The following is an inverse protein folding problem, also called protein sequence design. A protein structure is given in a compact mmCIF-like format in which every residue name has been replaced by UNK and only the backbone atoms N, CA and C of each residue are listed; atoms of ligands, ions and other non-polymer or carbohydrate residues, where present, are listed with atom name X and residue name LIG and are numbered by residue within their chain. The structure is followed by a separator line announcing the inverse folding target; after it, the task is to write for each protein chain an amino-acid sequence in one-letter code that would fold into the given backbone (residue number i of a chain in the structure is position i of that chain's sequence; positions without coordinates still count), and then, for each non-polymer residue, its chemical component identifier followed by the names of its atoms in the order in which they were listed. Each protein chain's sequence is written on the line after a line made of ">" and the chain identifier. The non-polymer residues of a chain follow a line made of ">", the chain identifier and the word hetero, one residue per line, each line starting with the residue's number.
data_IF_751888478562
#
_entry.id   IF_751888478562
#
_cell.length_a   1.000
_cell.length_b   1.000
_cell.length_c   1.000
_cell.angle_alpha   90.00
_cell.angle_beta   90.00
_cell.angle_gamma   90.00
#
_symmetry.space_group_name_H-M   'P 1'
#
loop_
_entity.id
_entity.type
_entity.pdbx_description
1 polymer ?
#
# COMPACT_ATOMS: atom_id res chain seq x y z
N UNK A 1 -9.71 10.99 1.21
CA UNK A 1 -9.81 9.11 1.08
C UNK A 1 -8.59 9.79 1.19
N UNK A 2 -7.84 8.14 2.10
CA UNK A 2 -6.72 8.08 1.98
C UNK A 2 -6.02 7.21 1.00
N UNK A 3 -4.98 7.22 0.12
CA UNK A 3 -4.07 6.21 -1.02
C UNK A 3 -3.38 5.53 0.01
N UNK A 4 -3.51 4.22 0.07
CA UNK A 4 -2.58 2.80 0.93
C UNK A 4 -1.67 2.67 -0.56
N UNK A 5 -0.57 2.94 -0.92
CA UNK A 5 0.62 2.63 -1.70
C UNK A 5 1.27 1.33 -0.67
N UNK A 6 1.18 0.17 -1.67
CA UNK A 6 1.91 -1.32 -0.89
C UNK A 6 2.93 -1.46 -1.94
N UNK A 7 4.36 -1.34 -1.48
CA UNK A 7 5.18 -1.57 -2.69
C UNK A 7 5.99 -2.65 -2.34
N UNK A 8 6.16 -3.42 -3.32
CA UNK A 8 5.89 -5.28 -2.91
C UNK A 8 7.81 -5.79 -3.93
N UNK A 9 8.32 -6.58 -3.35
CA UNK A 9 9.01 -7.38 -4.94
C UNK A 9 9.20 -8.96 -3.95
N UNK A 10 8.65 -9.94 -4.61
CA UNK A 10 8.93 -11.18 -4.34
C UNK A 10 8.13 -11.27 -2.51
N UNK A 11 7.54 -11.00 -2.78
CA UNK A 11 6.64 -11.18 -0.83
C UNK A 11 5.40 -12.05 -0.77
N UNK A 12 5.73 -13.21 -1.17
CA UNK A 12 4.96 -14.25 -1.55
C UNK A 12 4.31 -14.37 -0.05
N UNK A 13 5.35 -14.79 0.58
CA UNK A 13 5.09 -14.81 2.08
C UNK A 13 4.14 -14.09 3.16
N UNK A 14 4.16 -13.01 2.90
CA UNK A 14 3.83 -11.33 3.54
C UNK A 14 2.34 -11.01 2.99
N UNK A 15 2.93 -10.53 1.50
CA UNK A 15 1.61 -9.60 1.14
C UNK A 15 0.07 -9.80 0.84
N UNK A 16 -0.35 -11.16 1.02
CA UNK A 16 -1.59 -11.52 1.29
C UNK A 16 -2.49 -11.33 2.59
N UNK A 17 -1.39 -11.60 3.98
CA UNK A 17 -1.71 -11.18 5.08
C UNK A 17 -1.89 -9.27 5.08
N UNK A 18 -0.60 -8.51 4.65
CA UNK A 18 -0.63 -6.91 4.63
C UNK A 18 -2.12 -6.66 3.78
N UNK A 19 -2.90 -7.35 2.28
CA UNK A 19 -3.48 -6.79 1.79
C UNK A 19 -4.85 -7.46 2.51
N UNK A 20 -4.51 -8.72 3.58
CA UNK A 20 -5.89 -8.85 4.04
C UNK A 20 -6.24 -7.60 5.35
N UNK A 21 -4.67 -7.63 6.10
CA UNK A 21 -5.51 -6.40 7.31
C UNK A 21 -5.45 -5.11 6.82
N UNK A 22 -5.39 -4.69 5.40
CA UNK A 22 -5.54 -3.47 4.79
C UNK A 22 -7.15 -3.39 4.72
N UNK A 23 -7.46 -4.42 4.05
CA UNK A 23 -8.95 -4.67 3.51
C UNK A 23 -10.26 -4.25 5.17
N UNK A 24 -9.28 -4.80 6.17
CA UNK A 24 -10.00 -5.09 7.35
C UNK A 24 -10.31 -4.04 8.32
N UNK A 25 -9.24 -2.86 7.59
CA UNK A 25 -8.94 -1.45 8.39
C UNK A 25 -10.63 -1.11 8.77
N UNK A 26 -10.79 -0.48 9.70
CA UNK A 26 -12.32 0.23 9.95
C UNK A 26 -12.43 1.46 9.36
N UNK A 27 -11.43 2.21 8.99
CA UNK A 27 -11.47 3.30 7.96
C UNK A 27 -11.69 3.03 6.72
N UNK A 28 -12.70 3.02 6.11
CA UNK A 28 -13.14 2.67 4.45
C UNK A 28 -12.89 3.97 3.59
N UNK A 29 -12.76 4.80 3.83
CA UNK A 29 -12.84 6.01 2.45
C UNK A 29 -11.21 5.74 1.94
N UNK A 30 -10.65 4.86 1.03
CA UNK A 30 -9.55 3.95 1.36
C UNK A 30 -9.43 3.66 -0.28
N UNK A 31 -8.51 4.15 -0.92
CA UNK A 31 -7.98 3.26 -2.66
C UNK A 31 -6.61 2.30 -1.89
N UNK A 32 -6.16 1.24 -2.76
CA UNK A 32 -5.09 0.50 -2.38
C UNK A 32 -4.64 0.40 -3.50
N UNK A 33 -2.94 1.04 -3.68
CA UNK A 33 -2.09 0.93 -4.69
C UNK A 33 -1.01 -0.22 -4.66
N UNK A 34 -0.85 -1.19 -4.87
CA UNK A 34 0.18 -2.18 -5.55
C UNK A 34 1.23 -1.62 -5.92
N UNK A 35 2.04 -1.36 -5.85
CA UNK A 35 2.87 -0.95 -6.88
C UNK A 35 4.31 -2.41 -6.62
N UNK A 36 4.32 -3.05 -7.68
CA UNK A 36 4.97 -4.43 -7.64
C UNK A 36 6.18 -4.52 -8.75
N UNK A 37 7.82 -4.38 -7.74
CA UNK A 37 9.34 -4.02 -8.75
C UNK A 37 9.04 -5.45 -9.22
N UNK A 38 8.45 -5.98 -10.73
CA UNK A 38 9.07 -7.71 -10.86
C UNK A 38 9.44 -8.78 -10.44
N UNK A 39 8.01 -8.73 -9.76
CA UNK A 39 8.27 -10.33 -8.50
C UNK A 39 8.22 -11.39 -9.44
N UNK A 40 9.05 -12.71 -8.93
CA UNK A 40 9.23 -13.61 -10.03
C UNK A 40 8.37 -15.02 -9.51
N UNK A 41 7.93 -14.61 -7.90
CA UNK A 41 7.53 -15.44 -7.26
C UNK A 41 5.75 -15.61 -7.59
N UNK A 42 5.25 -16.17 -5.79
CA UNK A 42 3.93 -16.44 -6.20
C UNK A 42 3.24 -14.71 -6.09
N UNK A 43 4.05 -13.90 -5.75
CA UNK A 43 3.38 -12.45 -5.61
C UNK A 43 2.19 -11.97 -5.95
N UNK A 44 1.98 -12.07 -7.53
CA UNK A 44 1.43 -11.18 -7.64
C UNK A 44 0.06 -12.09 -7.80
N UNK A 45 0.03 -13.17 -8.14
CA UNK A 45 -0.70 -14.45 -7.91
C UNK A 45 -1.97 -13.85 -7.03
N UNK A 46 -1.14 -13.74 -5.64
CA UNK A 46 -1.77 -13.24 -4.52
C UNK A 46 -2.77 -12.21 -4.36
N UNK A 47 -2.24 -10.77 -4.74
CA UNK A 47 -2.44 -9.48 -5.25
C UNK A 47 -3.73 -9.41 -5.35
N UNK A 48 -3.54 -10.01 -6.84
CA UNK A 48 -4.63 -10.06 -8.19
C UNK A 48 -6.23 -10.86 -7.06
N UNK A 49 -5.78 -11.52 -6.19
CA UNK A 49 -6.91 -12.22 -5.24
C UNK A 49 -8.41 -10.76 -4.51
N UNK A 50 -6.98 -9.37 -4.56
CA UNK A 50 -7.51 -8.64 -3.62
C UNK A 50 -8.21 -7.48 -5.02
N UNK A 51 -8.82 -6.40 -4.25
CA UNK A 51 -9.49 -5.23 -4.77
C UNK A 51 -8.44 -4.11 -4.56
N UNK A 52 -7.72 -4.50 -5.46
CA UNK A 52 -6.39 -2.97 -5.54
C UNK A 52 -6.08 -2.58 -7.20
N UNK A 53 -5.34 -1.71 -7.01
CA UNK A 53 -5.36 -1.12 -8.16
C UNK A 53 -3.51 -1.70 -8.10
N UNK A 54 -3.25 -2.82 -9.23
CA UNK A 54 -1.66 -3.32 -9.62
C UNK A 54 -1.24 -2.50 -10.54
N UNK A 55 -0.15 -2.11 -10.38
CA UNK A 55 1.32 -1.12 -10.98
C UNK A 55 2.06 -1.86 -10.99
N UNK A 56 3.10 -2.30 -12.48
CA UNK A 56 4.17 -3.02 -12.46
C UNK A 56 5.26 -2.03 -13.14
N UNK A 57 6.30 -2.00 -12.29
CA UNK A 57 7.66 -1.62 -12.95
C UNK A 57 8.99 -2.57 -13.00
N UNK A 58 9.29 -2.43 -14.32
CA UNK A 58 10.50 -3.25 -14.63
C UNK A 58 11.85 -3.20 -13.06
N UNK A 59 12.25 -4.41 -13.31
CA UNK A 59 13.56 -4.32 -12.17
C UNK A 59 15.08 -3.29 -12.02
N UNK A 60 15.13 -3.18 -13.44
CA UNK A 60 15.91 -2.24 -13.64
C UNK A 60 15.85 -0.64 -13.56
N UNK A 61 14.43 -0.78 -12.94
CA UNK A 61 13.95 0.83 -13.19
C UNK A 61 13.65 0.98 -11.67
N UNK A 62 14.37 -0.17 -10.69
CA UNK A 62 13.72 -0.04 -9.20
C UNK A 62 14.62 1.01 -8.10
N UNK A 63 14.31 1.52 -7.74
CA UNK A 63 14.14 2.61 -6.59
C UNK A 63 13.30 2.80 -5.57
N UNK A 64 13.55 3.05 -4.74
CA UNK A 64 12.45 3.60 -3.33
C UNK A 64 12.22 4.36 -3.72
N UNK A 65 13.01 5.99 -4.31
CA UNK A 65 12.01 7.04 -4.90
C UNK A 65 11.10 6.61 -6.01
N UNK A 66 11.60 5.85 -7.11
CA UNK A 66 10.76 5.51 -8.16
C UNK A 66 9.69 4.65 -7.80
N UNK A 67 9.40 3.78 -6.87
CA UNK A 67 8.76 2.85 -6.59
C UNK A 67 7.14 4.27 -6.18
N UNK A 68 7.74 4.88 -5.12
CA UNK A 68 6.55 6.00 -4.34
C UNK A 68 5.95 6.94 -5.00
N UNK A 69 6.94 7.50 -6.40
CA UNK A 69 6.70 8.20 -7.25
C UNK A 69 5.40 7.83 -7.92
N UNK A 70 5.41 6.59 -8.45
CA UNK A 70 4.94 5.75 -9.33
C UNK A 70 3.21 5.52 -8.79
N UNK A 71 3.19 5.09 -7.52
CA UNK A 71 2.46 4.93 -6.60
C UNK A 71 1.50 6.33 -6.38
N UNK A 72 2.40 7.12 -6.21
CA UNK A 72 1.89 8.66 -5.93
C UNK A 72 1.30 9.37 -7.32
N UNK A 73 1.96 9.22 -8.15
CA UNK A 73 1.38 9.52 -9.63
C UNK A 73 -0.01 8.73 -9.95
N UNK A 74 -0.67 7.71 -9.23
CA UNK A 74 -1.78 6.86 -9.10
C UNK A 74 -2.67 6.99 -8.02
N UNK A 75 -2.43 7.37 -7.73
CA UNK A 75 -3.39 8.15 -6.25
C UNK A 75 -4.23 8.88 -6.19
N UNK A 76 -5.14 9.18 -5.71
CA UNK A 76 -6.37 9.69 -6.11
C UNK A 76 -6.45 10.35 -4.58
N UNK A 77 -5.81 9.69 -3.21
CA UNK A 77 -6.50 10.42 -2.24
C UNK A 77 -5.57 11.96 -1.92
N UNK A 78 -6.46 12.22 -1.08
CA UNK A 78 -5.89 13.86 -0.36
C UNK A 78 -4.90 13.14 0.95
N UNK A 79 -4.85 12.08 1.72
CA UNK A 79 -3.62 11.60 2.42
C UNK A 79 -2.74 10.18 1.59
N UNK A 80 -1.42 10.16 1.79
CA UNK A 80 -1.01 8.99 1.13
C UNK A 80 -0.65 8.31 2.79
N UNK A 81 -0.61 6.93 2.62
CA UNK A 81 -0.39 5.81 3.65
C UNK A 81 0.99 5.09 2.75
N UNK A 82 2.32 4.75 3.38
CA UNK A 82 3.28 3.93 2.08
C UNK A 82 3.42 2.76 3.08
N UNK A 83 3.69 1.90 2.71
CA UNK A 83 3.49 0.34 3.47
C UNK A 83 4.21 -0.65 2.78
N UNK A 84 5.26 -1.70 3.24
CA UNK A 84 6.14 -2.59 2.78
C UNK A 84 4.83 -3.44 2.51
N UNK A 85 5.12 -4.53 1.67
CA UNK A 85 4.31 -5.43 1.18
C UNK A 85 4.71 -6.47 2.64
N UNK A 86 5.53 -6.63 3.65
CA UNK A 86 5.55 -7.59 4.72
C UNK A 86 5.62 -7.32 5.74
N UNK A 87 4.98 -5.56 5.99
CA UNK A 87 4.36 -4.77 7.01
C UNK A 87 2.67 -5.17 7.24
N UNK A 88 2.37 -5.75 7.84
CA UNK A 88 0.91 -6.13 8.10
C UNK A 88 0.08 -5.04 9.60
N UNK A 89 -0.33 -4.56 9.31
CA UNK A 89 -0.88 -3.50 10.69
C UNK A 89 -1.60 -3.82 11.76
N UNK A 90 -1.14 -3.47 12.94
CA UNK A 90 -1.13 -4.59 14.21
C UNK A 90 -2.72 -4.47 14.61
N UNK A 91 -3.55 -3.58 14.17
CA UNK A 91 -5.13 -3.42 14.15
C UNK A 91 -5.67 -3.28 13.19
N UNK A 92 -7.18 -3.09 13.34
CA UNK A 92 -8.05 -2.63 12.05
C UNK A 92 -8.43 -0.99 12.60
N UNK A 93 -7.30 -0.46 13.25
CA UNK A 93 -7.86 1.17 13.77
C UNK A 93 -6.60 1.88 13.10
N UNK A 94 -5.54 0.80 12.74
CA UNK A 94 -4.22 1.75 11.91
C UNK A 94 -4.65 3.15 11.38
N UNK A 95 -5.10 3.07 10.26
CA UNK A 95 -5.85 4.13 9.14
C UNK A 95 -6.28 4.60 9.89
N UNK A 96 -7.42 4.68 10.65
CA UNK A 96 -7.73 5.99 11.72
C UNK A 96 -7.64 6.93 12.47
N UNK A 97 -6.41 5.72 12.96
CA UNK A 97 -5.09 6.50 13.60
C UNK A 97 -4.60 7.68 12.77
N UNK A 98 -3.66 7.35 11.89
CA UNK A 98 -3.15 7.95 10.67
C UNK A 98 -3.90 9.55 10.63
N UNK A 99 -4.86 9.35 10.36
CA UNK A 99 -6.06 9.99 9.63
C UNK A 99 -6.38 11.01 10.80
N UNK A 100 -6.96 10.50 11.85
CA UNK A 100 -6.64 11.49 13.17
C UNK A 100 -5.93 12.12 13.53
N UNK A 101 -4.44 11.83 12.97
CA UNK A 101 -3.38 12.61 13.43
C UNK A 101 -3.26 13.46 12.57
N UNK A 102 -3.31 13.38 11.62
CA UNK A 102 -3.55 14.63 10.76
C UNK A 102 -5.07 15.55 11.08
N UNK A 103 -5.81 15.11 11.61
CA UNK A 103 -7.15 16.12 12.10
C UNK A 103 -6.11 17.14 13.02
N UNK A 104 -5.48 16.33 14.23
CA UNK A 104 -5.59 17.11 15.38
C UNK A 104 -4.44 17.71 15.04
N UNK A 105 -3.27 17.64 14.31
CA UNK A 105 -2.06 17.89 14.14
C UNK A 105 -1.67 18.28 12.11
N UNK A 106 -2.23 19.04 11.53
CA UNK A 106 -2.13 19.19 10.16
C UNK A 106 -0.97 19.02 9.95
N UNK A 107 0.53 19.90 10.69
CA UNK A 107 1.52 19.35 10.59
C UNK A 107 2.39 18.24 10.14
N UNK A 108 1.56 17.16 10.85
CA UNK A 108 2.18 16.02 11.25
C UNK A 108 2.32 15.68 9.36
N UNK A 109 4.11 15.09 9.38
CA UNK A 109 3.76 14.42 7.85
C UNK A 109 3.96 13.17 7.37
#
# INVERSE_FOLDING_TARGET
>A
MISVIVRTKNEQKWIGRCLAAISRQAFQDVEVIVVDNASTDATLDLIRQFQVRLVTIPDEAFTFGRSLNVGIEASKGDFIAMVSGHCIPATDLWLYRLWRNFQLDPTVV
#
